data_IF_159384596809
#
_entry.id   IF_159384596809
#
_cell.length_a   1.000
_cell.length_b   1.000
_cell.length_c   1.000
_cell.angle_alpha   90.00
_cell.angle_beta   90.00
_cell.angle_gamma   90.00
#
_symmetry.space_group_name_H-M   'P 1'
#
loop_
_entity.id
_entity.type
_entity.pdbx_description
1 polymer ?
#
# COMPACT_ATOMS: atom_id res chain seq x y z
N UNK A 1 43.43 11.84 1.24
CA UNK A 1 42.36 10.48 0.60
C UNK A 1 41.32 10.84 -0.72
N UNK A 2 41.90 10.64 -1.86
CA UNK A 2 41.07 11.18 -2.70
C UNK A 2 40.29 10.06 -3.47
N UNK A 3 38.98 10.31 -3.66
CA UNK A 3 37.87 10.12 -4.48
C UNK A 3 38.55 8.54 -5.21
N UNK A 4 39.62 9.04 -5.81
CA UNK A 4 40.07 8.58 -7.39
C UNK A 4 40.86 6.64 -6.74
N UNK A 5 40.88 6.44 -5.57
CA UNK A 5 40.86 5.31 -5.11
C UNK A 5 40.01 4.58 -5.04
N UNK A 6 39.00 4.61 -5.24
CA UNK A 6 37.34 3.83 -4.81
C UNK A 6 37.10 2.81 -5.86
N UNK A 7 37.39 1.68 -5.81
CA UNK A 7 37.34 0.52 -6.80
C UNK A 7 35.49 0.43 -6.84
N UNK A 8 34.96 0.61 -8.24
CA UNK A 8 33.73 0.13 -8.83
C UNK A 8 33.61 -1.11 -9.26
N UNK A 9 34.59 -1.87 -9.35
CA UNK A 9 34.32 -3.28 -10.21
C UNK A 9 33.62 -4.12 -9.76
N UNK A 10 32.92 -4.26 -8.66
CA UNK A 10 31.90 -4.93 -7.93
C UNK A 10 30.32 -4.53 -7.60
N UNK A 11 30.72 -3.27 -8.57
CA UNK A 11 29.08 -2.57 -8.75
C UNK A 11 28.79 -2.91 -10.32
N UNK A 12 27.86 -3.69 -10.54
CA UNK A 12 27.06 -3.42 -12.13
C UNK A 12 26.75 -1.90 -11.96
N UNK A 13 27.14 -1.87 -13.25
CA UNK A 13 26.41 -0.53 -13.71
C UNK A 13 25.13 -0.47 -14.27
N UNK A 14 24.30 0.62 -13.60
CA UNK A 14 22.89 0.61 -13.83
C UNK A 14 22.57 1.39 -15.12
N UNK A 15 22.27 0.33 -16.01
CA UNK A 15 21.98 0.27 -17.47
C UNK A 15 20.52 1.18 -17.30
N UNK A 16 19.92 1.35 -18.00
CA UNK A 16 18.68 2.66 -18.57
C UNK A 16 17.47 1.33 -18.29
N UNK A 17 17.95 0.33 -18.34
CA UNK A 17 16.97 -0.79 -17.40
C UNK A 17 16.73 -1.08 -16.46
N UNK A 18 17.34 -0.08 -15.51
CA UNK A 18 17.10 -0.65 -14.27
C UNK A 18 16.12 1.03 -13.69
N UNK A 19 15.76 1.50 -14.47
CA UNK A 19 14.67 2.14 -14.30
C UNK A 19 13.60 2.34 -14.91
N UNK A 20 13.09 0.67 -15.82
CA UNK A 20 12.17 0.12 -16.62
C UNK A 20 11.45 -1.09 -15.51
N UNK A 21 11.72 -1.61 -14.63
CA UNK A 21 11.31 -2.46 -13.86
C UNK A 21 11.18 -1.99 -12.35
N UNK A 22 10.18 -1.03 -12.17
CA UNK A 22 9.53 -1.09 -10.91
C UNK A 22 8.11 -0.01 -11.18
N UNK A 23 7.17 -0.84 -11.92
CA UNK A 23 6.08 0.03 -11.75
C UNK A 23 5.95 -0.06 -10.00
N UNK A 24 5.78 1.52 -9.83
CA UNK A 24 5.65 2.06 -8.68
C UNK A 24 3.66 1.93 -8.59
N UNK A 25 3.52 0.66 -7.64
CA UNK A 25 2.01 0.09 -7.97
C UNK A 25 1.21 1.64 -7.09
N UNK A 26 1.12 2.19 -7.92
CA UNK A 26 0.20 3.89 -7.40
C UNK A 26 -1.37 2.83 -6.58
N UNK A 27 -0.93 2.45 -5.42
CA UNK A 27 -1.96 1.91 -4.29
C UNK A 27 -2.44 3.26 -4.18
N UNK A 28 -3.25 3.54 -4.07
CA UNK A 28 -4.33 4.87 -3.96
C UNK A 28 -3.53 4.96 -2.32
N UNK A 29 -3.39 6.55 -2.48
CA UNK A 29 -2.37 6.62 -0.69
C UNK A 29 -3.45 5.98 0.72
N UNK A 30 -3.61 5.18 1.16
CA UNK A 30 -4.14 5.19 1.96
C UNK A 30 -4.37 6.01 3.22
N UNK A 31 -5.36 7.33 2.67
CA UNK A 31 -5.48 8.41 3.95
C UNK A 31 -5.58 7.96 5.76
N UNK A 32 -5.04 8.15 6.49
CA UNK A 32 -5.77 7.58 7.53
C UNK A 32 -6.32 8.42 8.20
N UNK A 33 -7.85 8.63 8.50
CA UNK A 33 -9.26 9.13 8.85
C UNK A 33 -9.92 8.51 10.11
N UNK A 34 -9.99 8.96 11.30
CA UNK A 34 -10.64 8.50 12.22
C UNK A 34 -11.78 8.89 11.75
N UNK A 35 -12.85 7.41 12.07
CA UNK A 35 -14.59 7.11 11.72
C UNK A 35 -14.86 6.67 12.81
N UNK A 36 -16.12 7.49 13.41
CA UNK A 36 -17.21 6.95 13.99
C UNK A 36 -18.02 5.60 13.42
N UNK A 37 -17.86 4.70 14.23
CA UNK A 37 -18.49 3.13 13.82
C UNK A 37 -19.85 3.06 14.68
N UNK A 38 -20.74 2.52 14.31
CA UNK A 38 -21.62 2.14 15.31
C UNK A 38 -20.57 0.92 16.08
N UNK A 39 -21.25 0.53 17.95
CA UNK A 39 -20.49 -0.52 18.50
C UNK A 39 -21.30 -2.37 17.92
N UNK A 40 -22.17 -2.31 17.50
CA UNK A 40 -22.57 -3.40 16.52
C UNK A 40 -21.69 -3.67 15.85
N UNK A 41 -21.41 -3.22 14.70
CA UNK A 41 -20.68 -2.99 13.73
C UNK A 41 -19.24 -3.27 13.88
N UNK A 42 -18.60 -2.78 14.87
CA UNK A 42 -17.08 -2.91 14.99
C UNK A 42 -17.28 -4.59 16.08
N UNK A 43 -17.95 -4.87 16.60
CA UNK A 43 -18.63 -6.16 17.25
C UNK A 43 -18.28 -7.03 16.29
N UNK A 44 -19.20 -7.03 15.43
CA UNK A 44 -19.62 -8.00 14.36
C UNK A 44 -18.07 -7.95 13.38
N UNK A 45 -17.30 -6.79 13.04
CA UNK A 45 -15.97 -6.64 12.12
C UNK A 45 -15.28 -7.34 13.42
N UNK A 46 -14.66 -7.51 14.60
CA UNK A 46 -14.00 -7.89 15.30
C UNK A 46 -14.53 -9.29 15.49
N UNK A 47 -15.47 -9.99 15.53
CA UNK A 47 -15.60 -11.43 15.19
C UNK A 47 -15.25 -12.01 14.33
N UNK A 48 -15.14 -11.30 13.02
CA UNK A 48 -14.51 -12.25 12.04
C UNK A 48 -12.28 -12.50 12.35
N UNK A 49 -12.32 -11.78 13.16
CA UNK A 49 -10.74 -11.85 13.15
C UNK A 49 -9.85 -10.51 13.19
N UNK A 50 -8.76 -10.96 12.92
CA UNK A 50 -7.20 -10.22 12.90
C UNK A 50 -7.85 -9.53 11.63
N UNK A 51 -8.01 -8.40 11.48
CA UNK A 51 -8.16 -7.22 9.98
C UNK A 51 -9.38 -6.24 9.30
N UNK A 52 -10.21 -5.92 10.81
CA UNK A 52 -11.36 -5.41 10.82
C UNK A 52 -11.42 -4.25 10.02
N UNK A 53 -10.08 -3.82 10.05
CA UNK A 53 -9.75 -2.55 9.14
C UNK A 53 -9.59 -2.64 7.77
N UNK A 54 -8.98 -4.12 7.19
CA UNK A 54 -9.16 -4.22 5.71
C UNK A 54 -10.15 -4.56 5.58
N UNK A 55 -11.14 -5.16 6.29
CA UNK A 55 -12.60 -5.45 5.76
C UNK A 55 -13.37 -4.14 5.89
N UNK A 56 -13.63 -3.19 6.38
CA UNK A 56 -13.88 -2.02 6.42
C UNK A 56 -13.66 -1.44 5.04
N UNK A 57 -12.87 -1.37 4.96
CA UNK A 57 -12.39 -1.15 3.09
C UNK A 57 -12.84 -1.69 2.41
N UNK A 58 -12.80 -2.72 2.37
CA UNK A 58 -13.12 -3.92 1.67
C UNK A 58 -14.81 -3.26 1.54
N UNK A 59 -15.63 -3.88 2.05
CA UNK A 59 -17.00 -3.33 2.23
C UNK A 59 -17.59 -1.46 1.71
N UNK A 60 -16.50 -1.09 1.92
CA UNK A 60 -16.89 0.46 1.56
C UNK A 60 -16.58 0.15 -0.19
N UNK A 61 -16.00 -0.46 -0.34
CA UNK A 61 -15.10 -0.24 -1.62
C UNK A 61 -16.29 -0.79 -2.77
N UNK A 62 -16.87 -1.82 -2.25
CA UNK A 62 -17.72 -2.72 -3.01
C UNK A 62 -19.10 -2.11 -3.09
N UNK A 63 -19.25 -1.23 -2.02
CA UNK A 63 -20.85 -0.71 -2.00
C UNK A 63 -20.48 0.71 -2.61
N UNK A 64 -19.47 1.41 -2.61
CA UNK A 64 -18.86 2.30 -3.35
C UNK A 64 -18.81 1.97 -5.02
N UNK A 65 -18.61 0.77 -5.32
CA UNK A 65 -18.52 0.49 -6.90
C UNK A 65 -19.69 0.19 -7.32
N UNK A 66 -20.63 -0.73 -6.15
CA UNK A 66 -22.15 -0.77 -6.97
C UNK A 66 -23.07 0.73 -6.99
N UNK A 67 -22.34 1.89 -6.07
CA UNK A 67 -23.59 3.38 -6.36
C UNK A 67 -22.82 3.45 -7.88
N UNK A 68 -21.81 3.33 -8.06
CA UNK A 68 -21.46 3.86 -9.73
C UNK A 68 -21.82 3.54 -11.17
N UNK A 69 -22.39 2.30 -10.53
CA UNK A 69 -23.40 1.70 -11.66
C UNK A 69 -24.60 2.01 -11.68
#
# INVERSE_FOLDING_TARGET
MTDENIDYSDIPPLGDEFLTQETVSFSPSKQQLTIQLDQDILEWLKAQGKGYETQINYILREVMEQQRQ
#
